data_IF_077133712263
#
_entry.id   IF_077133712263
#
_cell.length_a   1.000
_cell.length_b   1.000
_cell.length_c   1.000
_cell.angle_alpha   90.00
_cell.angle_beta   90.00
_cell.angle_gamma   90.00
#
_symmetry.space_group_name_H-M   'P 1'
#
loop_
_entity.id
_entity.type
_entity.pdbx_description
1 polymer ?
#
# COMPACT_ATOMS: atom_id res chain seq x y z
N UNK A 1 -24.28 16.14 -8.95
CA UNK A 1 -22.64 16.52 -8.78
C UNK A 1 -21.90 15.45 -7.75
N UNK A 2 -20.66 14.69 -8.09
CA UNK A 2 -20.21 14.41 -7.06
C UNK A 2 -19.00 16.00 -6.59
N UNK A 3 -18.18 16.49 -5.44
CA UNK A 3 -17.47 17.14 -5.37
C UNK A 3 -16.16 16.02 -4.41
N UNK A 4 -15.05 16.24 -4.34
CA UNK A 4 -13.75 15.91 -4.11
C UNK A 4 -14.28 16.31 -2.81
N UNK A 5 -13.44 15.65 -1.97
CA UNK A 5 -13.17 16.19 -0.80
C UNK A 5 -11.65 17.24 -0.97
N UNK A 6 -11.90 18.70 -0.54
CA UNK A 6 -10.85 19.55 -0.66
C UNK A 6 -9.61 19.24 -0.28
N UNK A 7 -8.73 20.07 -0.71
CA UNK A 7 -7.29 19.90 -0.06
C UNK A 7 -7.61 20.98 1.05
N UNK A 8 -6.19 20.73 1.83
CA UNK A 8 -6.41 21.26 3.10
C UNK A 8 -7.29 20.52 4.24
N UNK A 9 -8.67 19.60 4.04
CA UNK A 9 -9.37 18.58 4.44
C UNK A 9 -8.61 18.05 5.70
N UNK A 10 -8.82 18.12 7.21
CA UNK A 10 -7.76 17.16 8.12
C UNK A 10 -8.74 15.45 8.35
N UNK A 11 -7.94 14.71 8.30
CA UNK A 11 -8.32 13.54 8.65
C UNK A 11 -7.40 12.82 9.52
N UNK A 12 -7.73 11.94 10.33
CA UNK A 12 -7.35 11.13 11.38
C UNK A 12 -7.21 10.11 11.39
N UNK A 13 -5.32 9.73 11.70
CA UNK A 13 -5.19 8.53 11.18
C UNK A 13 -5.22 7.03 12.04
N UNK A 14 -6.06 5.85 11.69
CA UNK A 14 -6.20 4.80 12.63
C UNK A 14 -5.16 3.81 11.80
N UNK A 15 -4.49 3.40 12.90
CA UNK A 15 -3.09 2.14 12.53
C UNK A 15 -3.61 0.71 12.92
N UNK A 16 -3.80 -0.24 12.70
CA UNK A 16 -4.36 -1.19 12.70
C UNK A 16 -5.65 -1.22 13.67
N UNK A 17 -6.81 -0.52 13.24
CA UNK A 17 -7.93 -0.42 13.97
C UNK A 17 -7.82 0.32 15.11
N UNK A 18 -7.22 0.96 15.31
CA UNK A 18 -6.83 1.56 16.78
C UNK A 18 -5.99 3.20 16.10
N UNK A 19 -7.07 4.27 16.71
CA UNK A 19 -7.16 5.84 16.37
C UNK A 19 -5.85 6.15 17.21
N UNK A 20 -4.75 6.54 16.11
CA UNK A 20 -3.42 7.46 16.41
C UNK A 20 -4.08 9.05 16.76
N UNK A 21 -3.17 9.64 17.36
CA UNK A 21 -2.99 11.71 17.65
C UNK A 21 -2.45 11.70 16.45
N UNK A 22 -2.46 11.21 15.44
CA UNK A 22 -1.65 12.00 14.09
C UNK A 22 -2.93 12.27 13.33
N UNK A 23 -2.85 13.67 12.89
CA UNK A 23 -3.78 14.51 11.97
C UNK A 23 -2.49 14.69 10.75
N UNK A 24 -3.35 14.43 9.32
CA UNK A 24 -2.96 14.10 8.30
C UNK A 24 -4.28 15.35 7.04
N UNK A 25 -4.00 15.99 6.22
CA UNK A 25 -4.40 16.67 5.71
C UNK A 25 -4.51 16.27 3.92
N UNK A 26 -5.32 16.45 3.45
CA UNK A 26 -5.74 15.86 2.13
C UNK A 26 -4.84 17.33 1.28
N UNK A 27 -3.98 16.76 0.20
CA UNK A 27 -3.00 17.01 -0.37
C UNK A 27 -3.88 17.33 -1.75
N UNK A 28 -2.51 17.94 -2.46
CA UNK A 28 -2.39 18.66 -3.89
C UNK A 28 -3.69 17.24 -4.63
N UNK A 29 -4.53 18.21 -5.66
CA UNK A 29 -5.45 17.72 -6.57
C UNK A 29 -6.32 16.72 -5.83
N UNK A 30 -6.50 17.06 -4.31
CA UNK A 30 -7.59 16.53 -3.32
C UNK A 30 -7.32 14.92 -3.22
N UNK A 31 -6.25 14.11 -3.45
CA UNK A 31 -5.52 13.27 -3.26
C UNK A 31 -5.05 13.06 -1.52
N UNK A 32 -5.27 11.71 -1.32
CA UNK A 32 -4.45 11.79 0.64
C UNK A 32 -4.13 10.45 -0.04
N UNK A 33 -2.75 9.96 1.05
CA UNK A 33 -2.28 8.84 0.83
C UNK A 33 -2.23 7.74 2.32
N UNK A 34 -2.49 6.49 1.86
CA UNK A 34 -2.62 5.93 3.07
C UNK A 34 -1.24 4.78 3.07
N UNK A 35 -0.63 4.28 3.86
CA UNK A 35 -0.14 3.00 3.54
C UNK A 35 -0.54 1.55 4.28
N UNK A 36 -0.51 0.33 4.29
CA UNK A 36 -0.94 -0.88 4.27
C UNK A 36 -1.89 -0.87 5.87
N UNK A 37 -2.45 -1.14 5.75
CA UNK A 37 -2.82 -1.02 7.45
C UNK A 37 -3.26 0.23 8.29
N UNK A 38 -3.24 1.46 7.25
CA UNK A 38 -3.56 2.74 7.86
C UNK A 38 -5.15 2.77 7.11
N UNK A 39 -6.18 3.81 7.79
CA UNK A 39 -7.19 4.12 7.29
C UNK A 39 -7.32 5.73 7.81
N UNK A 40 -8.16 6.33 6.78
CA UNK A 40 -8.23 7.68 7.22
C UNK A 40 -9.51 8.24 7.89
N UNK A 41 -9.86 8.54 8.55
CA UNK A 41 -11.25 9.26 9.45
C UNK A 41 -11.43 10.61 9.37
N UNK A 42 -12.89 10.73 8.27
CA UNK A 42 -13.13 12.14 8.24
C UNK A 42 -14.61 12.11 9.49
N UNK A 43 -14.45 13.21 10.14
CA UNK A 43 -15.40 13.21 11.02
C UNK A 43 -16.75 14.45 10.39
N UNK A 44 -17.79 14.52 11.04
CA UNK A 44 -18.65 15.36 10.46
C UNK A 44 -19.29 15.21 9.55
N UNK A 45 -18.98 14.29 8.58
CA UNK A 45 -19.94 14.03 7.63
C UNK A 45 -21.33 13.38 7.85
N UNK A 46 -22.25 14.05 7.36
CA UNK A 46 -23.65 13.65 7.34
C UNK A 46 -24.26 12.21 6.69
N UNK A 47 -24.89 11.61 7.40
CA UNK A 47 -25.22 10.60 7.40
C UNK A 47 -26.06 10.64 6.30
N UNK A 48 -26.91 11.47 5.22
CA UNK A 48 -27.86 11.40 4.04
C UNK A 48 -27.12 11.48 2.73
N UNK A 49 -25.46 11.61 3.16
CA UNK A 49 -24.18 12.38 1.89
C UNK A 49 -24.36 10.82 1.07
N UNK A 50 -23.91 11.02 -0.40
CA UNK A 50 -23.95 9.60 -1.04
C UNK A 50 -22.42 9.84 -1.12
N UNK A 51 -21.46 9.00 -1.32
CA UNK A 51 -20.12 8.67 -1.21
C UNK A 51 -19.89 7.84 -2.40
N UNK A 52 -18.53 7.80 -3.36
CA UNK A 52 -17.87 7.05 -3.67
C UNK A 52 -16.60 7.30 -3.27
N UNK A 53 -15.26 6.23 -3.34
CA UNK A 53 -13.92 6.41 -3.14
C UNK A 53 -13.11 5.59 -3.85
N UNK A 54 -11.98 5.86 -4.48
CA UNK A 54 -11.19 5.97 -5.30
C UNK A 54 -9.98 5.44 -5.43
N UNK A 55 -9.19 4.49 -5.12
CA UNK A 55 -7.71 4.20 -4.99
C UNK A 55 -7.32 4.64 -6.09
N UNK A 56 -6.64 5.66 -6.59
CA UNK A 56 -6.31 6.35 -7.85
C UNK A 56 -4.43 5.88 -8.31
N UNK A 57 -4.05 5.28 -7.43
CA UNK A 57 -2.97 5.04 -7.87
C UNK A 57 -2.10 4.27 -6.46
N UNK A 58 -0.89 4.18 -6.86
CA UNK A 58 0.47 3.91 -5.70
C UNK A 58 1.67 4.77 -6.35
N UNK A 59 1.81 5.51 -4.97
CA UNK A 59 2.94 7.09 -5.29
C UNK A 59 4.34 6.14 -4.61
N UNK A 60 4.34 4.97 -5.45
CA UNK A 60 6.07 4.54 -4.61
C UNK A 60 6.42 3.79 -6.28
N UNK A 61 7.55 4.80 -6.48
CA UNK A 61 8.28 3.82 -7.37
C UNK A 61 9.11 2.93 -7.39
N UNK A 62 8.54 2.28 -5.55
CA UNK A 62 8.94 0.45 -5.73
C UNK A 62 7.78 -0.11 -6.12
N UNK A 63 6.98 0.89 -6.69
CA UNK A 63 5.48 -0.46 -6.65
C UNK A 63 5.56 -0.82 -8.36
N UNK A 64 6.20 -0.03 -9.30
CA UNK A 64 6.26 -0.50 -11.07
C UNK A 64 6.39 -1.76 -11.36
N UNK A 65 6.90 -2.45 -10.33
CA UNK A 65 6.84 -3.77 -10.15
C UNK A 65 6.04 -5.11 -9.64
N UNK A 66 4.73 -4.17 -8.60
CA UNK A 66 3.87 -5.50 -8.43
C UNK A 66 2.82 -5.37 -8.82
N UNK A 67 2.71 -6.53 -9.96
CA UNK A 67 1.72 -6.67 -10.85
C UNK A 67 0.40 -6.76 -10.00
N UNK A 68 -0.28 -5.48 -9.62
CA UNK A 68 -1.53 -5.77 -8.77
C UNK A 68 -2.82 -6.63 -10.01
N UNK A 69 -2.82 -7.50 -9.23
CA UNK A 69 -4.22 -8.16 -10.61
C UNK A 69 -5.67 -8.16 -10.27
N UNK A 70 -5.96 -7.89 -8.87
CA UNK A 70 -7.50 -7.96 -8.36
C UNK A 70 -7.41 -7.15 -7.41
N UNK A 71 -8.63 -6.34 -7.05
CA UNK A 71 -8.81 -5.33 -5.93
C UNK A 71 -10.09 -5.89 -5.48
N UNK A 72 -10.44 -5.33 -4.35
CA UNK A 72 -12.05 -5.94 -3.63
C UNK A 72 -12.46 -4.54 -2.55
N UNK A 73 -13.61 -4.15 -2.89
CA UNK A 73 -14.13 -3.50 -1.78
C UNK A 73 -15.07 -3.99 -0.96
N UNK A 74 -14.83 -3.76 0.66
CA UNK A 74 -16.00 -4.23 1.43
C UNK A 74 -16.72 -3.20 1.89
N UNK A 75 -17.50 -2.96 2.41
CA UNK A 75 -18.64 -1.55 3.03
C UNK A 75 -18.84 -2.35 4.38
N UNK A 76 -19.03 -1.82 5.46
CA UNK A 76 -19.05 -1.99 6.78
C UNK A 76 -20.08 -0.69 7.28
N UNK A 77 -20.75 -1.13 8.21
CA UNK A 77 -21.98 -0.20 9.05
C UNK A 77 -21.09 0.56 10.00
N UNK A 78 -21.79 1.23 10.97
CA UNK A 78 -21.63 1.78 12.05
C UNK A 78 -21.31 1.29 13.12
N UNK A 79 -21.55 -0.33 13.25
CA UNK A 79 -21.58 -1.23 14.26
C UNK A 79 -20.54 -2.37 13.88
N UNK A 80 -19.62 -1.77 12.48
CA UNK A 80 -18.58 -2.84 12.01
C UNK A 80 -19.11 -3.92 11.07
N UNK A 81 -20.57 -4.41 10.72
CA UNK A 81 -21.15 -5.17 10.47
C UNK A 81 -20.73 -5.09 8.29
N UNK A 82 -19.73 -6.04 8.26
CA UNK A 82 -20.34 -6.81 6.58
C UNK A 82 -21.50 -5.82 5.85
N UNK A 83 -21.85 -5.11 5.32
CA UNK A 83 -23.14 -4.68 4.33
C UNK A 83 -22.71 -4.64 2.86
N UNK A 84 -21.71 -5.69 2.45
CA UNK A 84 -21.60 -5.40 0.88
C UNK A 84 -20.27 -5.91 0.39
N UNK A 85 -19.83 -5.86 -0.59
CA UNK A 85 -18.54 -6.46 -0.96
C UNK A 85 -18.67 -6.00 -2.33
N UNK A 86 -17.76 -5.59 -3.40
CA UNK A 86 -17.65 -5.69 -4.76
C UNK A 86 -15.79 -6.08 -5.31
N UNK A 87 -15.69 -6.68 -6.05
CA UNK A 87 -14.42 -7.25 -6.43
C UNK A 87 -14.28 -7.22 -7.98
N UNK A 88 -13.44 -6.79 -8.30
CA UNK A 88 -12.58 -6.99 -9.96
C UNK A 88 -11.01 -6.93 -9.79
N UNK A 89 -10.90 -7.25 -11.55
CA UNK A 89 -9.39 -6.97 -12.08
C UNK A 89 -8.92 -5.72 -11.78
N UNK A 90 -7.74 -5.25 -11.80
CA UNK A 90 -7.19 -4.05 -12.20
C UNK A 90 -7.39 -3.53 -13.46
N UNK A 91 -8.14 -2.90 -13.85
CA UNK A 91 -8.32 -2.36 -15.56
C UNK A 91 -7.50 -1.94 -15.92
N UNK A 92 -7.35 -2.38 -17.41
CA UNK A 92 -5.88 -2.07 -18.19
C UNK A 92 -6.07 -0.31 -18.45
N UNK A 93 -4.59 -0.19 -18.46
CA UNK A 93 -4.07 0.96 -18.23
C UNK A 93 -4.85 2.54 -18.94
N UNK A 94 -6.16 2.50 -19.24
CA UNK A 94 -6.56 3.58 -19.64
C UNK A 94 -7.51 3.84 -18.85
N UNK A 95 -7.68 3.82 -17.38
CA UNK A 95 -8.54 4.49 -16.11
C UNK A 95 -7.82 5.18 -15.63
N UNK A 96 -8.24 6.35 -14.41
CA UNK A 96 -7.34 6.67 -13.72
C UNK A 96 -7.51 6.80 -12.62
N UNK A 97 -7.99 5.24 -12.69
CA UNK A 97 -8.01 4.70 -11.02
C UNK A 97 -7.73 3.24 -11.05
N UNK A 98 -7.23 2.78 -9.79
CA UNK A 98 -6.89 1.13 -10.29
C UNK A 98 -8.42 0.64 -9.01
N UNK A 99 -8.59 0.87 -8.27
CA UNK A 99 -10.37 0.31 -7.72
C UNK A 99 -11.53 1.84 -7.13
N UNK A 100 -12.40 1.34 -7.56
CA UNK A 100 -13.24 2.11 -7.19
C UNK A 100 -14.22 1.76 -6.42
N UNK A 101 -15.18 2.32 -5.02
CA UNK A 101 -16.16 1.66 -4.21
C UNK A 101 -17.18 1.85 -5.25
N UNK A 102 -18.49 1.03 -4.99
CA UNK A 102 -19.79 1.26 -5.13
C UNK A 102 -19.95 2.92 -4.31
N UNK A 103 -21.32 3.77 -5.02
CA UNK A 103 -22.14 4.50 -4.33
C UNK A 103 -22.68 4.06 -2.96
N UNK A 104 -22.63 4.75 -1.74
CA UNK A 104 -23.01 4.32 -0.58
C UNK A 104 -23.81 5.61 -0.21
N UNK A 105 -24.69 5.73 0.80
CA UNK A 105 -24.89 7.10 1.27
C UNK A 105 -23.69 6.39 3.16
N UNK A 106 -23.04 7.64 3.52
CA UNK A 106 -22.63 7.69 4.39
C UNK A 106 -23.32 6.77 5.73
N UNK A 107 -24.83 6.68 5.98
CA UNK A 107 -25.12 6.11 7.21
C UNK A 107 -25.16 4.95 6.73
N UNK A 108 -25.10 4.54 5.52
CA UNK A 108 -25.60 2.45 4.96
C UNK A 108 -23.85 2.35 4.98
N UNK A 109 -22.72 3.03 4.86
CA UNK A 109 -21.60 2.60 4.74
C UNK A 109 -20.49 3.61 5.41
N UNK A 110 -20.45 2.87 6.73
CA UNK A 110 -19.49 4.21 7.70
C UNK A 110 -18.20 3.54 7.25
N UNK A 111 -17.46 2.95 6.79
CA UNK A 111 -16.52 2.33 6.37
C UNK A 111 -16.42 1.91 4.98
N UNK A 112 -15.37 1.98 4.59
CA UNK A 112 -15.04 1.43 3.18
C UNK A 112 -13.59 0.74 3.11
N UNK A 113 -13.22 -0.19 2.79
CA UNK A 113 -12.00 -1.14 2.90
C UNK A 113 -11.65 -1.23 1.47
N UNK A 114 -10.33 -0.77 1.22
CA UNK A 114 -9.74 -1.26 -0.22
C UNK A 114 -8.38 -2.20 -0.10
N UNK A 115 -8.84 -3.29 -0.66
CA UNK A 115 -7.71 -4.56 -0.81
C UNK A 115 -7.07 -5.04 -2.00
N UNK A 116 -6.04 -4.97 -2.13
CA UNK A 116 -5.08 -5.60 -3.37
C UNK A 116 -4.49 -6.55 -3.44
N UNK A 117 -4.69 -7.35 -4.10
CA UNK A 117 -4.06 -8.72 -4.72
C UNK A 117 -2.65 -8.70 -5.44
N UNK A 118 -1.67 -8.85 -4.81
CA UNK A 118 -0.73 -8.64 -5.80
C UNK A 118 0.08 -10.10 -6.00
N UNK A 119 0.33 -9.95 -7.87
CA UNK A 119 1.43 -11.10 -8.00
C UNK A 119 2.42 -11.07 -7.70
N UNK A 120 2.74 -11.88 -6.54
CA UNK A 120 4.37 -12.31 -5.56
C UNK A 120 5.38 -13.18 -6.23
N UNK A 121 4.53 -13.98 -7.39
CA UNK A 121 5.54 -14.96 -8.52
C UNK A 121 7.01 -13.58 -9.10
N UNK A 122 6.51 -12.41 -9.06
CA UNK A 122 7.76 -11.69 -9.39
C UNK A 122 8.87 -10.99 -8.22
N UNK A 123 8.46 -11.44 -6.96
CA UNK A 123 9.33 -11.20 -5.88
C UNK A 123 10.47 -12.44 -5.38
N UNK A 124 11.82 -11.97 -5.87
CA UNK A 124 12.60 -12.84 -5.80
C UNK A 124 13.68 -12.47 -4.47
N UNK A 125 14.10 -13.59 -3.96
CA UNK A 125 15.58 -13.31 -2.79
C UNK A 125 16.52 -13.38 -3.67
N UNK A 126 17.53 -12.17 -3.65
CA UNK A 126 18.89 -12.12 -4.00
C UNK A 126 19.69 -12.36 -2.98
N UNK A 127 20.87 -13.64 -3.17
CA UNK A 127 21.96 -13.97 -2.13
C UNK A 127 22.85 -13.55 -3.02
N UNK A 128 23.95 -12.92 -1.64
CA UNK A 128 25.34 -12.76 -2.01
C UNK A 128 26.04 -13.62 -1.64
N UNK A 129 26.91 -14.53 -1.98
CA UNK A 129 27.74 -15.34 -1.04
C UNK A 129 29.32 -14.88 -1.45
N UNK A 130 30.11 -14.50 0.10
CA UNK A 130 31.24 -14.64 -0.35
C UNK A 130 32.07 -15.93 0.16
N UNK A 131 32.88 -16.53 -0.86
CA UNK A 131 34.10 -18.05 -0.99
C UNK A 131 35.05 -17.02 -1.00
N UNK A 132 36.04 -18.25 -0.18
CA UNK A 132 37.57 -18.08 -0.32
C UNK A 132 38.00 -19.81 -0.14
N UNK A 133 38.66 -19.73 -1.00
CA UNK A 133 39.99 -20.71 -1.47
C UNK A 133 41.25 -20.49 -0.79
N UNK A 134 41.70 -21.25 0.06
CA UNK A 134 43.06 -20.93 0.91
C UNK A 134 42.94 -20.74 2.04
N UNK A 135 43.59 -19.77 2.93
CA UNK A 135 43.55 -19.44 3.94
C UNK A 135 42.22 -19.12 4.68
N UNK A 136 42.16 -19.46 5.84
CA UNK A 136 41.00 -19.27 6.39
C UNK A 136 41.36 -17.47 7.44
N UNK A 137 40.25 -16.79 6.92
CA UNK A 137 40.16 -15.26 7.27
C UNK A 137 38.70 -15.18 8.37
N UNK A 138 39.29 -14.23 9.43
CA UNK A 138 38.14 -13.72 10.09
C UNK A 138 37.77 -12.03 9.27
N UNK A 139 38.47 -12.05 8.41
CA UNK A 139 38.08 -10.91 7.79
C UNK A 139 36.95 -10.30 7.21
N UNK A 140 36.44 -8.85 7.63
CA UNK A 140 35.17 -8.62 6.62
C UNK A 140 35.36 -8.03 5.49
N UNK A 141 34.61 -8.75 4.77
CA UNK A 141 34.22 -7.99 3.40
C UNK A 141 33.41 -6.98 2.81
N UNK A 142 33.10 -6.32 2.30
CA UNK A 142 31.99 -5.36 2.05
C UNK A 142 31.70 -5.31 0.53
N UNK A 143 30.38 -5.15 0.61
CA UNK A 143 29.76 -5.36 -0.73
C UNK A 143 28.55 -4.44 -0.48
N UNK A 144 28.41 -4.27 -2.09
CA UNK A 144 27.39 -3.02 -2.43
C UNK A 144 27.07 -3.32 -3.55
N UNK A 145 25.43 -3.61 -3.31
CA UNK A 145 24.40 -4.04 -4.15
C UNK A 145 23.98 -2.67 -4.72
N UNK A 146 23.60 -2.71 -5.89
CA UNK A 146 22.79 -2.04 -7.23
C UNK A 146 21.58 -2.41 -7.83
N UNK A 147 20.52 -1.67 -7.51
CA UNK A 147 19.27 -2.55 -8.38
C UNK A 147 18.73 -1.19 -9.00
N UNK A 148 18.29 -1.85 -10.11
CA UNK A 148 18.20 -0.74 -11.39
C UNK A 148 16.52 -1.44 -11.45
N UNK A 149 15.62 -0.65 -12.14
CA UNK A 149 13.92 -0.71 -12.66
C UNK A 149 14.51 -1.54 -14.28
N UNK A 150 13.49 -2.15 -14.73
CA UNK A 150 13.69 -2.14 -16.10
C UNK A 150 13.96 -0.86 -17.33
N UNK A 151 14.31 0.52 -16.71
CA UNK A 151 14.44 1.34 -17.73
C UNK A 151 15.59 1.90 -16.60
N UNK A 152 16.30 1.21 -16.40
CA UNK A 152 17.48 1.90 -15.66
C UNK A 152 17.79 2.98 -14.64
N UNK A 153 16.29 2.62 -14.28
CA UNK A 153 16.39 3.61 -13.02
C UNK A 153 16.66 3.20 -11.49
N UNK A 154 17.28 3.82 -10.64
CA UNK A 154 17.76 3.84 -9.38
C UNK A 154 16.30 3.35 -8.50
N UNK A 155 16.73 2.15 -8.10
CA UNK A 155 15.17 1.54 -6.84
C UNK A 155 16.07 1.66 -6.06
N UNK A 156 15.65 2.01 -4.74
CA UNK A 156 16.05 2.34 -3.31
C UNK A 156 15.27 0.98 -2.57
N UNK A 157 16.10 0.85 -1.98
CA UNK A 157 15.60 -0.73 -1.17
C UNK A 157 16.19 -0.39 0.58
N UNK A 158 14.83 -0.53 1.20
CA UNK A 158 14.86 0.09 2.20
C UNK A 158 14.27 -0.77 3.19
N UNK A 159 14.43 -2.46 2.60
CA UNK A 159 14.42 -4.19 3.10
C UNK A 159 15.73 -4.30 3.95
N UNK A 160 15.41 -4.70 5.03
CA UNK A 160 16.51 -5.99 5.81
C UNK A 160 17.22 -7.09 4.97
N UNK A 161 18.03 -7.27 5.47
CA UNK A 161 18.94 -8.60 5.12
C UNK A 161 19.25 -9.84 6.59
N UNK A 162 18.81 -10.63 5.58
CA UNK A 162 19.45 -11.53 6.44
C UNK A 162 20.88 -11.98 6.60
N UNK A 163 21.93 -12.91 7.61
CA UNK A 163 22.99 -13.01 7.43
C UNK A 163 22.82 -14.78 7.34
N UNK A 164 23.42 -15.57 6.80
CA UNK A 164 23.07 -16.64 6.86
C UNK A 164 24.11 -17.45 7.06
N UNK A 165 25.27 -17.83 8.48
CA UNK A 165 26.40 -18.54 8.52
C UNK A 165 26.38 -19.53 7.80
N UNK A 166 27.91 -20.36 7.84
CA UNK A 166 27.96 -21.21 7.06
C UNK A 166 27.78 -22.74 7.77
N UNK A 167 27.12 -22.62 9.00
CA UNK A 167 26.48 -23.34 9.75
C UNK A 167 24.77 -23.89 9.47
N UNK A 168 24.41 -22.39 8.81
CA UNK A 168 22.81 -22.47 8.43
C UNK A 168 22.11 -21.74 9.15
N UNK A 169 22.71 -21.31 10.50
CA UNK A 169 21.98 -20.69 11.54
C UNK A 169 22.22 -19.13 10.29
N UNK A 170 21.07 -17.95 11.34
CA UNK A 170 20.74 -16.45 10.62
C UNK A 170 20.70 -15.99 11.94
N UNK A 171 21.16 -14.71 11.50
CA UNK A 171 21.24 -12.97 12.31
C UNK A 171 20.53 -12.25 11.92
#
# INVERSE_FOLDING_TARGET
QYNAIPEGTPYRVKKNDFLTDEVRYVGENNIFTLKAGESAVFEGIDSGLWFYAEEVGILSDQFDKVDITNWKVTYHDLNGKLVGTSEGKVPEQTKTYLARSEVKTAGNAARVEFKNTCNVNNLRKLRITKKMNGLSTTDKFSFQVYLTGQNRQFIPYDGGYEVIHKDGTSA
#
